data_IF_839517970550
#
_entry.id   IF_839517970550
#
_cell.length_a   1.000
_cell.length_b   1.000
_cell.length_c   1.000
_cell.angle_alpha   90.00
_cell.angle_beta   90.00
_cell.angle_gamma   90.00
#
_symmetry.space_group_name_H-M   'P 1'
#
loop_
_entity.id
_entity.type
_entity.pdbx_description
1 polymer ?
#
# COMPACT_ATOMS: atom_id res chain seq x y z
N UNK A 1 -8.21 16.95 17.13
CA UNK A 1 -6.57 16.34 17.48
C UNK A 1 -5.66 16.63 16.92
N UNK A 2 -5.57 16.86 15.50
CA UNK A 2 -4.13 17.03 14.97
C UNK A 2 -3.56 18.30 15.27
N UNK A 3 -4.33 19.47 15.33
CA UNK A 3 -3.68 20.66 15.76
C UNK A 3 -3.05 20.99 17.08
N UNK A 4 -3.16 19.55 17.75
CA UNK A 4 -2.58 19.50 19.14
C UNK A 4 -0.88 19.09 18.95
N UNK A 5 -0.98 18.53 18.11
CA UNK A 5 0.78 17.95 17.90
C UNK A 5 1.44 18.82 17.69
N UNK A 6 2.39 18.96 18.41
CA UNK A 6 3.70 19.67 18.03
C UNK A 6 4.48 18.90 17.15
N UNK A 7 5.42 19.09 16.18
CA UNK A 7 6.08 18.86 15.24
C UNK A 7 6.93 17.79 16.21
N UNK A 8 7.43 17.71 17.29
CA UNK A 8 8.19 16.84 17.93
C UNK A 8 6.96 15.48 18.18
N UNK A 9 5.83 16.02 18.55
CA UNK A 9 4.96 14.71 18.90
C UNK A 9 4.49 14.00 17.31
N UNK A 10 4.59 14.41 16.32
CA UNK A 10 4.32 14.32 14.91
C UNK A 10 5.53 13.23 14.59
N UNK A 11 6.67 13.55 14.69
CA UNK A 11 7.91 12.69 14.51
C UNK A 11 8.05 11.29 15.38
N UNK A 12 7.90 12.05 16.85
CA UNK A 12 7.57 10.43 17.69
C UNK A 12 6.64 9.28 17.16
N UNK A 13 5.23 9.91 17.04
CA UNK A 13 4.54 9.11 16.31
C UNK A 13 4.86 8.43 14.91
N UNK A 14 5.06 8.86 14.31
CA UNK A 14 5.69 8.76 13.07
C UNK A 14 7.40 7.76 13.21
N UNK A 15 7.48 7.89 13.75
CA UNK A 15 9.14 6.96 14.32
C UNK A 15 8.50 5.57 14.96
N UNK A 16 7.07 5.84 15.94
CA UNK A 16 6.80 4.76 16.42
C UNK A 16 5.94 3.91 15.10
N UNK A 17 5.63 4.72 14.58
CA UNK A 17 4.92 3.48 13.62
C UNK A 17 5.93 3.20 12.66
N UNK A 18 7.18 3.41 12.11
CA UNK A 18 8.43 2.79 11.67
C UNK A 18 8.69 1.42 12.53
N UNK A 19 8.56 1.63 13.49
CA UNK A 19 9.42 0.91 14.46
C UNK A 19 8.42 -0.34 14.42
N UNK A 20 6.80 -0.08 14.46
CA UNK A 20 5.41 -1.07 14.69
C UNK A 20 5.39 -1.79 13.00
N UNK A 21 5.74 -1.15 11.85
CA UNK A 21 5.76 -1.31 10.63
C UNK A 21 7.49 -2.76 10.65
N UNK A 22 8.18 -2.45 11.03
CA UNK A 22 9.11 -3.22 11.22
C UNK A 22 9.11 -4.74 12.06
N UNK A 23 8.41 -4.15 12.97
CA UNK A 23 7.88 -5.69 13.82
C UNK A 23 7.12 -6.59 13.70
N UNK A 24 5.84 -5.82 12.18
CA UNK A 24 4.91 -6.16 11.72
C UNK A 24 5.27 -7.35 10.56
N UNK A 25 6.07 -6.66 10.22
CA UNK A 25 7.17 -7.42 8.62
C UNK A 25 8.03 -8.62 9.17
N UNK A 26 8.23 -8.47 10.36
CA UNK A 26 8.76 -9.81 11.35
C UNK A 26 8.07 -11.24 11.17
N UNK A 27 6.64 -11.14 11.10
CA UNK A 27 5.96 -12.07 11.03
C UNK A 27 5.72 -12.41 9.58
N UNK A 28 6.43 -13.96 9.45
CA UNK A 28 6.47 -14.51 7.69
C UNK A 28 5.28 -15.68 7.52
N UNK A 29 5.17 -15.98 6.38
CA UNK A 29 4.12 -16.81 5.71
C UNK A 29 4.99 -17.56 5.31
N UNK A 30 4.01 -18.64 4.28
CA UNK A 30 4.77 -19.71 3.48
C UNK A 30 4.43 -19.59 2.04
N UNK A 31 2.95 -18.59 2.35
CA UNK A 31 3.04 -17.85 1.01
C UNK A 31 2.30 -16.47 0.88
N UNK A 32 2.07 -16.13 -0.14
CA UNK A 32 1.29 -14.72 -0.50
C UNK A 32 -0.04 -14.43 -0.68
N UNK A 33 -0.71 -13.58 -0.42
CA UNK A 33 -1.95 -12.91 -0.49
C UNK A 33 -2.91 -12.60 0.63
N UNK A 34 -4.46 -12.44 1.40
CA UNK A 34 -5.03 -11.94 2.09
C UNK A 34 -4.89 -13.39 2.94
N UNK A 35 -5.13 -12.54 4.13
CA UNK A 35 -5.34 -13.15 5.50
C UNK A 35 -6.09 -14.83 5.21
N UNK A 36 -7.31 -14.52 4.69
CA UNK A 36 -8.26 -15.66 4.39
C UNK A 36 -7.50 -16.29 3.28
N UNK A 37 -7.26 -16.27 2.22
CA UNK A 37 -6.33 -17.30 1.56
C UNK A 37 -5.36 -17.52 1.82
N UNK A 38 -4.34 -17.53 2.58
CA UNK A 38 -3.22 -18.17 3.70
C UNK A 38 -3.79 -19.13 4.19
N UNK A 39 -4.33 -18.92 4.94
CA UNK A 39 -5.48 -19.31 6.17
C UNK A 39 -6.26 -20.82 5.67
N UNK A 40 -6.93 -20.46 4.54
CA UNK A 40 -7.41 -21.49 3.56
C UNK A 40 -6.79 -22.39 2.76
N UNK A 41 -4.86 -22.46 2.53
CA UNK A 41 -4.17 -22.91 1.79
C UNK A 41 -4.35 -22.62 0.40
N UNK A 42 -5.12 -21.25 0.00
CA UNK A 42 -5.42 -20.63 -1.48
C UNK A 42 -4.37 -19.73 -1.60
N UNK A 43 -3.37 -19.20 -0.59
CA UNK A 43 -2.03 -18.37 -1.00
C UNK A 43 -1.32 -18.34 -2.39
N UNK A 44 -0.50 -17.39 -3.01
CA UNK A 44 -0.05 -17.26 -3.82
C UNK A 44 1.64 -17.99 -3.52
N UNK A 45 2.22 -18.70 -4.73
CA UNK A 45 4.19 -18.82 -4.76
C UNK A 45 4.70 -17.49 -4.64
N UNK A 46 4.38 -16.76 -5.56
CA UNK A 46 4.58 -15.52 -5.76
C UNK A 46 4.20 -14.09 -5.30
N UNK A 47 5.12 -13.39 -5.01
CA UNK A 47 4.09 -11.79 -4.91
C UNK A 47 3.84 -11.21 -5.83
N UNK A 48 4.06 -11.02 -7.33
CA UNK A 48 3.36 -10.62 -7.89
C UNK A 48 2.11 -11.76 -8.91
N UNK A 49 2.15 -12.52 -8.31
CA UNK A 49 1.05 -13.33 -8.29
C UNK A 49 -0.60 -13.18 -7.32
N UNK A 50 0.14 -12.85 -6.81
CA UNK A 50 -0.72 -12.43 -5.09
C UNK A 50 -1.39 -10.85 -5.45
N UNK A 51 -0.22 -9.91 -5.40
CA UNK A 51 -1.09 -8.67 -5.76
C UNK A 51 -1.71 -8.29 -7.17
N UNK A 52 -1.55 -9.05 -8.50
CA UNK A 52 -2.46 -8.96 -9.48
C UNK A 52 -3.65 -9.39 -8.84
N UNK A 53 -3.72 -10.54 -8.48
CA UNK A 53 -4.84 -11.58 -7.79
C UNK A 53 -5.48 -10.40 -7.40
N UNK A 54 -5.03 -9.91 -5.89
CA UNK A 54 -5.72 -8.68 -5.16
C UNK A 54 -6.33 -7.97 -5.75
N UNK A 55 -5.72 -7.21 -6.66
CA UNK A 55 -6.06 -6.04 -7.30
C UNK A 55 -6.84 -6.28 -8.43
N UNK A 56 -6.93 -6.96 -9.06
CA UNK A 56 -8.05 -7.68 -9.97
C UNK A 56 -9.48 -8.03 -9.23
N UNK A 57 -9.77 -8.68 -7.82
CA UNK A 57 -9.94 -8.50 -7.40
C UNK A 57 -10.95 -6.93 -6.62
N UNK A 58 -10.04 -6.24 -6.76
CA UNK A 58 -11.03 -4.53 -6.25
C UNK A 58 -11.22 -4.28 -7.53
N UNK A 59 -10.58 -4.81 -8.61
CA UNK A 59 -11.22 -4.58 -9.94
C UNK A 59 -13.10 -4.78 -10.57
N UNK A 60 -12.83 -6.53 -9.91
CA UNK A 60 -14.13 -6.86 -10.11
C UNK A 60 -15.56 -6.36 -9.62
N UNK A 61 -15.20 -5.82 -7.82
CA UNK A 61 -15.58 -5.89 -6.81
C UNK A 61 -16.04 -3.90 -7.33
N UNK A 62 -15.29 -2.99 -8.13
CA UNK A 62 -15.57 -1.77 -8.59
C UNK A 62 -16.17 -2.02 -9.60
N UNK A 63 -16.56 -3.34 -10.40
CA UNK A 63 -16.96 -3.65 -11.92
C UNK A 63 -18.11 -3.33 -11.51
N UNK A 64 -18.59 -4.30 -10.16
CA UNK A 64 -19.71 -5.08 -10.25
C UNK A 64 -20.53 -3.75 -9.31
N UNK A 65 -19.71 -2.94 -8.94
CA UNK A 65 -20.34 -1.39 -7.86
C UNK A 65 -20.80 -0.83 -9.32
N UNK A 66 -20.72 -0.40 -10.48
CA UNK A 66 -21.04 0.09 -11.59
C UNK A 66 -19.91 1.43 -11.47
N UNK A 67 -18.69 1.25 -10.22
CA UNK A 67 -17.70 2.29 -10.07
C UNK A 67 -17.39 2.70 -11.53
N UNK A 68 -16.84 3.75 -12.25
CA UNK A 68 -16.38 4.37 -13.05
C UNK A 68 -14.86 4.47 -12.87
N UNK A 69 -13.96 3.83 -13.38
CA UNK A 69 -12.54 3.24 -13.59
C UNK A 69 -12.09 3.46 -14.92
N UNK A 70 -10.55 3.80 -15.37
CA UNK A 70 -10.20 3.33 -16.44
C UNK A 70 -9.27 1.87 -16.46
N UNK A 71 -10.30 1.13 -16.46
CA UNK A 71 -9.97 -0.53 -16.18
C UNK A 71 -8.94 -1.06 -17.11
N UNK A 72 -9.09 -0.74 -18.55
CA UNK A 72 -8.18 -1.11 -19.30
C UNK A 72 -6.54 -0.45 -19.11
N UNK A 73 -6.58 0.64 -18.49
CA UNK A 73 -5.48 1.49 -18.43
C UNK A 73 -4.77 1.28 -16.95
N UNK A 74 -5.57 0.71 -15.92
CA UNK A 74 -5.21 -0.01 -14.60
C UNK A 74 -4.75 -1.59 -15.38
N UNK A 75 -4.99 -2.35 -16.04
CA UNK A 75 -4.52 -3.72 -16.13
C UNK A 75 -3.20 -3.56 -17.14
N UNK A 76 -3.37 -2.41 -17.87
CA UNK A 76 -2.41 -2.44 -18.69
C UNK A 76 -1.26 -1.83 -18.09
N UNK A 77 -0.97 -0.94 -17.01
CA UNK A 77 -0.17 -0.76 -16.86
C UNK A 77 0.60 -1.76 -15.54
N UNK A 78 -0.29 -2.23 -15.07
CA UNK A 78 -0.32 -3.15 -13.79
C UNK A 78 0.75 -4.51 -14.94
N UNK A 79 -0.16 -4.76 -15.64
CA UNK A 79 0.81 -5.93 -16.34
C UNK A 79 2.20 -5.63 -16.45
N UNK A 80 2.57 -4.30 -17.50
CA UNK A 80 3.71 -3.50 -17.51
C UNK A 80 4.84 -3.44 -16.86
N UNK A 81 4.42 -2.99 -15.42
CA UNK A 81 5.30 -2.98 -14.01
C UNK A 81 5.32 -4.05 -13.33
N UNK A 82 4.69 -5.03 -13.78
CA UNK A 82 4.28 -6.22 -12.35
C UNK A 82 5.66 -7.20 -12.01
N UNK A 83 6.64 -7.42 -13.34
CA UNK A 83 7.78 -7.66 -13.24
C UNK A 83 8.66 -7.38 -11.85
N UNK A 84 8.58 -6.45 -11.82
CA UNK A 84 9.37 -5.15 -10.38
C UNK A 84 8.76 -6.23 -9.27
N UNK A 85 8.01 -6.94 -9.22
CA UNK A 85 7.18 -7.60 -7.97
C UNK A 85 8.40 -9.00 -7.79
N UNK A 86 8.42 -9.52 -8.82
CA UNK A 86 9.25 -10.64 -8.56
C UNK A 86 10.56 -10.64 -7.78
N UNK A 87 11.48 -9.89 -7.54
CA UNK A 87 12.08 -9.74 -6.40
C UNK A 87 11.86 -9.73 -4.95
N UNK A 88 10.26 -9.77 -4.71
CA UNK A 88 10.34 -9.99 -3.27
C UNK A 88 9.61 -11.39 -3.08
N UNK A 89 10.90 -11.87 -2.11
CA UNK A 89 10.76 -13.42 -2.02
C UNK A 89 10.19 -13.59 -0.80
N UNK A 90 9.53 -13.07 0.18
CA UNK A 90 9.33 -13.21 1.41
C UNK A 90 8.22 -12.29 1.69
N UNK A 91 7.02 -13.58 1.84
CA UNK A 91 5.54 -12.85 2.01
C UNK A 91 5.69 -12.60 4.12
N UNK A 92 5.41 -11.03 4.50
CA UNK A 92 5.86 -10.83 5.30
C UNK A 92 4.58 -9.94 5.75
N UNK A 93 3.81 -10.12 6.61
CA UNK A 93 2.85 -9.53 6.94
C UNK A 93 2.95 -8.05 6.58
N UNK A 94 1.90 -7.21 6.23
CA UNK A 94 1.41 -6.27 6.28
C UNK A 94 0.48 -5.77 6.34
N UNK A 95 -0.11 -4.30 7.01
CA UNK A 95 -1.38 -3.31 7.00
C UNK A 95 -1.37 -2.78 6.39
N UNK A 96 -2.28 -2.53 4.69
CA UNK A 96 -1.71 -1.39 3.95
C UNK A 96 -2.10 -0.21 3.89
N UNK A 97 -3.16 0.11 4.85
CA UNK A 97 -3.48 1.33 5.82
C UNK A 97 -2.49 1.71 6.51
N UNK A 98 -1.91 1.47 7.27
CA UNK A 98 -0.45 1.81 8.10
C UNK A 98 -0.17 3.18 7.90
N UNK A 99 -0.64 3.97 8.75
CA UNK A 99 0.41 5.73 8.04
C UNK A 99 -0.44 6.35 8.34
N UNK A 100 -1.95 6.15 7.62
CA UNK A 100 -3.23 6.96 7.73
C UNK A 100 -3.46 7.32 9.31
N UNK A 101 -3.53 8.75 9.29
CA UNK A 101 -4.07 9.61 10.39
C UNK A 101 -5.59 8.89 10.73
N UNK A 102 -6.13 8.79 10.37
CA UNK A 102 -7.83 7.79 10.75
C UNK A 102 -7.42 6.52 11.07
N UNK A 103 -6.78 6.11 11.20
CA UNK A 103 -6.35 4.70 11.75
C UNK A 103 -5.04 4.66 12.81
N UNK A 104 -4.93 5.76 13.44
CA UNK A 104 -3.82 6.04 14.42
C UNK A 104 -4.34 6.44 15.59
N UNK A 105 -4.69 5.87 16.62
CA UNK A 105 -5.14 5.68 17.87
C UNK A 105 -4.31 6.25 18.93
N UNK A 106 -3.97 7.38 19.51
CA UNK A 106 -2.77 8.09 20.30
C UNK A 106 -3.73 7.96 21.58
N UNK A 107 -2.53 7.53 22.61
CA UNK A 107 -3.38 8.15 24.26
C UNK A 107 -3.53 9.80 23.92
N UNK A 108 -4.57 10.32 25.02
CA UNK A 108 -5.05 11.89 25.08
C UNK A 108 -4.07 12.78 25.80
N UNK A 109 -3.42 11.75 26.73
CA UNK A 109 -2.54 12.52 27.56
C UNK A 109 -0.94 13.02 26.88
N UNK A 110 -0.44 11.63 26.54
CA UNK A 110 0.66 11.21 26.59
C UNK A 110 1.49 11.72 24.83
N UNK A 111 -0.18 11.69 24.06
CA UNK A 111 0.54 12.14 22.77
C UNK A 111 1.18 10.80 22.32
N UNK A 112 1.15 9.45 22.69
CA UNK A 112 2.10 8.18 21.97
C UNK A 112 1.12 7.27 21.34
N UNK A 113 1.34 6.90 20.38
CA UNK A 113 0.78 5.56 19.60
C UNK A 113 0.17 4.66 20.61
N UNK A 114 -1.16 4.88 21.04
CA UNK A 114 -2.03 3.60 22.01
C UNK A 114 -2.63 2.63 21.22
N UNK A 115 -2.79 2.53 19.52
CA UNK A 115 -3.22 1.86 19.10
C UNK A 115 -3.62 1.25 17.69
N UNK A 116 -4.05 0.71 16.79
CA UNK A 116 -3.97 1.15 15.38
C UNK A 116 -5.60 0.44 15.04
N UNK A 117 -6.35 1.00 14.56
CA UNK A 117 -7.67 0.40 13.12
C UNK A 117 -6.57 0.51 11.98
N UNK A 118 -8.16 0.05 11.10
CA UNK A 118 -8.08 -1.00 9.62
C UNK A 118 -7.33 -1.85 9.25
N UNK A 119 -7.44 -2.90 10.16
CA UNK A 119 -7.06 -4.54 10.18
C UNK A 119 -7.23 -5.49 9.16
N UNK A 120 -8.82 -4.92 8.50
CA UNK A 120 -9.11 -5.35 7.42
C UNK A 120 -8.74 -5.51 5.95
N UNK A 121 -7.43 -4.15 5.80
CA UNK A 121 -6.22 -4.23 5.06
C UNK A 121 -5.11 -5.10 5.27
N UNK A 122 -4.84 -6.59 6.06
CA UNK A 122 -3.85 -6.69 6.34
C UNK A 122 -3.89 -7.90 5.31
N UNK A 123 -2.30 -8.23 5.28
CA UNK A 123 -2.59 -9.21 4.22
C UNK A 123 -0.73 -9.90 4.20
N UNK A 124 -0.57 -10.58 3.67
CA UNK A 124 0.85 -11.52 3.23
C UNK A 124 1.61 -11.12 1.86
N UNK A 125 2.26 -9.90 2.19
CA UNK A 125 2.88 -9.34 1.16
C UNK A 125 4.40 -8.86 1.38
N UNK A 126 4.61 -7.51 0.61
CA UNK A 126 5.84 -6.51 0.55
C UNK A 126 5.25 -5.83 2.12
N UNK A 127 6.46 -5.58 2.91
CA UNK A 127 5.79 -4.52 3.79
C UNK A 127 6.02 -3.03 3.30
N UNK A 128 6.54 -2.94 1.90
CA UNK A 128 6.52 -1.54 1.70
C UNK A 128 5.33 -1.23 0.58
N UNK A 129 4.71 -2.15 0.70
CA UNK A 129 2.83 -1.52 0.38
C UNK A 129 2.05 -0.85 1.41
N UNK A 130 2.86 -0.43 2.35
CA UNK A 130 1.76 -0.07 3.62
C UNK A 130 1.95 1.30 3.49
N UNK A 131 1.17 2.31 3.10
CA UNK A 131 1.13 3.53 2.68
C UNK A 131 1.73 4.78 3.71
N UNK A 132 2.89 4.54 4.61
CA UNK A 132 3.41 5.07 5.87
C UNK A 132 5.34 4.91 4.38
N UNK A 133 5.21 4.18 3.77
CA UNK A 133 6.06 3.72 2.79
C UNK A 133 5.97 4.82 1.26
N UNK A 134 4.64 5.43 0.88
CA UNK A 134 4.85 6.17 -0.39
C UNK A 134 5.62 7.50 -0.65
N UNK A 135 5.73 7.93 0.89
CA UNK A 135 6.80 9.01 0.71
C UNK A 135 7.17 9.13 2.41
N UNK A 136 8.30 8.05 2.38
CA UNK A 136 8.18 8.47 4.49
C UNK A 136 9.36 9.22 4.80
N UNK A 137 8.82 9.87 5.94
CA UNK A 137 9.64 10.90 6.48
C UNK A 137 10.69 10.43 7.05
N UNK A 138 11.81 11.21 7.27
CA UNK A 138 13.14 10.73 7.91
C UNK A 138 12.69 9.67 9.32
N UNK A 139 11.85 10.54 10.47
CA UNK A 139 11.52 9.98 11.42
C UNK A 139 10.79 8.28 10.56
N UNK A 140 9.85 7.97 10.31
CA UNK A 140 10.28 7.16 9.52
C UNK A 140 11.37 6.26 9.70
N UNK A 141 11.41 6.42 8.35
CA UNK A 141 12.99 5.09 8.09
C UNK A 141 13.28 5.31 9.62
N UNK A 142 14.26 6.43 9.86
CA UNK A 142 14.54 6.34 11.34
C UNK A 142 14.29 4.97 12.13
N UNK A 143 12.72 5.14 12.69
CA UNK A 143 12.13 3.76 13.46
C UNK A 143 11.56 2.66 12.61
N UNK A 144 11.79 2.38 11.50
CA UNK A 144 11.79 1.02 10.67
C UNK A 144 13.15 0.42 10.44
N UNK A 145 14.36 1.37 10.71
CA UNK A 145 15.54 0.44 10.78
C UNK A 145 16.21 0.35 8.99
N UNK A 146 15.69 0.90 8.41
CA UNK A 146 16.31 0.47 6.97
C UNK A 146 16.56 1.40 6.23
N UNK A 147 16.84 2.01 5.12
CA UNK A 147 17.31 2.45 4.50
C UNK A 147 16.83 2.47 2.60
N UNK A 148 15.65 2.99 2.48
CA UNK A 148 15.16 2.54 1.04
C UNK A 148 15.98 3.18 0.09
N UNK A 149 16.90 1.75 -0.70
CA UNK A 149 17.52 2.15 -1.75
C UNK A 149 16.83 2.18 -3.15
N UNK A 150 17.09 3.41 -3.51
CA UNK A 150 16.26 3.22 -4.59
C UNK A 150 16.73 2.86 -6.07
N UNK A 151 15.93 2.26 -6.62
CA UNK A 151 16.44 1.51 -8.14
C UNK A 151 15.36 1.23 -8.70
N UNK A 152 14.65 0.91 -9.89
CA UNK A 152 14.19 1.51 -10.86
C UNK A 152 12.66 0.08 -10.30
N UNK A 153 13.42 -0.77 -10.14
CA UNK A 153 12.38 -1.81 -9.53
C UNK A 153 11.08 -1.76 -8.28
N UNK A 154 12.16 -1.02 -7.40
CA UNK A 154 11.22 0.09 -6.66
C UNK A 154 10.85 0.96 -6.61
N UNK A 155 10.61 1.60 -7.69
CA UNK A 155 10.16 2.82 -8.45
C UNK A 155 8.89 2.54 -8.70
N UNK A 156 9.11 1.55 -9.53
CA UNK A 156 7.69 0.41 -10.44
C UNK A 156 6.87 -0.02 -9.44
N UNK A 157 7.61 -0.65 -7.93
CA UNK A 157 6.61 -1.30 -7.20
C UNK A 157 5.89 -0.42 -6.44
N UNK A 158 6.57 0.87 -5.97
CA UNK A 158 6.15 1.92 -5.43
C UNK A 158 4.70 2.53 -5.90
N UNK A 159 4.76 2.53 -7.33
CA UNK A 159 4.04 3.25 -7.80
C UNK A 159 2.72 2.11 -8.23
N UNK A 160 2.96 0.83 -8.23
CA UNK A 160 1.99 -0.26 -8.57
C UNK A 160 1.19 0.03 -7.10
N UNK A 161 1.96 -0.35 -5.81
CA UNK A 161 0.82 -0.01 -4.36
C UNK A 161 0.66 1.43 -3.82
N UNK A 162 0.98 2.37 -4.58
CA UNK A 162 0.59 3.47 -4.98
C UNK A 162 -1.40 3.71 -6.14
N UNK A 163 -1.00 2.96 -6.92
CA UNK A 163 -2.39 2.23 -8.40
C UNK A 163 -3.34 1.72 -7.36
N UNK A 164 -2.64 -0.07 -6.61
CA UNK A 164 -3.73 -0.38 -5.40
C UNK A 164 -4.31 0.45 -4.77
N UNK A 165 -3.56 1.10 -3.92
CA UNK A 165 -4.35 2.06 -2.77
C UNK A 165 -5.15 3.03 -3.54
N UNK A 166 -5.02 3.57 -4.20
CA UNK A 166 -5.94 4.84 -5.12
C UNK A 166 -6.70 3.91 -5.55
N UNK A 167 -7.11 2.65 -6.24
CA UNK A 167 -7.88 2.24 -6.45
C UNK A 167 -8.86 1.37 -5.40
N UNK A 168 -8.35 0.51 -4.09
CA UNK A 168 -8.94 0.15 -3.26
C UNK A 168 -9.84 1.76 -2.94
N UNK A 169 -9.51 3.40 -2.36
CA UNK A 169 -9.90 4.29 -1.79
C UNK A 169 -11.06 4.64 -2.79
N UNK A 170 -10.90 4.61 -4.18
CA UNK A 170 -12.17 5.06 -4.52
C UNK A 170 -13.33 4.26 -4.53
N UNK A 171 -12.80 2.52 -4.82
CA UNK A 171 -13.84 1.70 -4.29
C UNK A 171 -14.85 2.18 -3.05
N UNK A 172 -13.49 1.90 -2.05
CA UNK A 172 -14.42 2.32 -0.50
C UNK A 172 -15.09 3.64 -0.37
N UNK A 173 -14.78 4.76 -1.16
CA UNK A 173 -15.33 5.83 -0.76
C UNK A 173 -16.98 5.90 -1.56
N UNK A 174 -17.16 5.72 -2.51
CA UNK A 174 -17.83 5.17 -3.32
C UNK A 174 -19.15 4.22 -2.60
N UNK A 175 -18.62 2.94 -1.72
CA UNK A 175 -19.51 2.07 -1.11
C UNK A 175 -20.17 2.52 -0.13
N UNK A 176 -19.56 3.80 0.92
CA UNK A 176 -19.48 4.36 2.03
C UNK A 176 -20.13 5.79 1.96
N UNK A 177 -20.51 6.85 1.35
CA UNK A 177 -20.99 8.16 1.19
C UNK A 177 -20.22 8.79 2.23
N UNK A 178 -18.86 8.66 2.25
CA UNK A 178 -17.82 9.30 3.15
C UNK A 178 -17.51 10.54 2.58
N UNK A 179 -18.75 10.91 2.01
CA UNK A 179 -18.48 12.36 0.84
C UNK A 179 -18.12 12.54 -0.03
N UNK A 180 -18.62 13.29 -1.00
CA UNK A 180 -17.66 13.53 -2.68
C UNK A 180 -16.50 13.85 -2.54
N UNK A 181 -16.30 14.71 -1.20
CA UNK A 181 -14.48 15.01 -1.48
C UNK A 181 -13.67 14.05 -1.01
N UNK A 182 -13.75 13.30 -0.59
CA UNK A 182 -12.35 12.10 -0.55
C UNK A 182 -12.65 11.12 -1.74
N UNK A 183 -13.97 10.90 -2.53
CA UNK A 183 -13.69 10.00 -3.55
C UNK A 183 -13.22 11.03 -4.69
N UNK A 184 -13.35 12.13 -4.51
CA UNK A 184 -12.58 13.24 -6.02
C UNK A 184 -11.09 13.00 -5.77
N UNK A 185 -10.72 13.23 -4.08
CA UNK A 185 -9.33 12.90 -3.76
C UNK A 185 -8.51 11.65 -4.12
N UNK A 186 -9.14 10.71 -4.22
CA UNK A 186 -9.02 9.13 -4.12
C UNK A 186 -8.47 9.05 -6.24
N UNK A 187 -9.49 9.63 -6.79
CA UNK A 187 -9.64 9.52 -8.36
C UNK A 187 -8.22 10.53 -8.64
N UNK A 188 -8.26 11.56 -8.29
CA UNK A 188 -7.17 12.70 -8.30
C UNK A 188 -6.16 12.18 -8.05
N UNK A 189 -5.50 11.19 -6.86
CA UNK A 189 -4.49 10.62 -6.65
C UNK A 189 -4.11 9.15 -7.96
N UNK A 190 -5.11 8.41 -8.31
CA UNK A 190 -5.53 7.62 -9.14
C UNK A 190 -4.63 7.99 -10.55
N UNK A 191 -5.62 9.26 -10.95
CA UNK A 191 -5.36 9.95 -11.78
C UNK A 191 -3.27 9.93 -12.17
N UNK A 192 -2.69 10.77 -11.16
CA UNK A 192 -1.47 11.10 -11.09
C UNK A 192 -0.60 9.81 -11.31
N UNK A 193 -1.28 8.80 -10.40
CA UNK A 193 -0.38 7.57 -10.62
C UNK A 193 -0.07 6.33 -11.75
N UNK A 194 -1.27 7.23 -12.30
CA UNK A 194 -1.27 6.20 -13.71
C UNK A 194 -0.21 7.55 -14.78
N UNK A 195 -0.38 8.72 -14.55
CA UNK A 195 0.38 9.32 -15.74
C UNK A 195 2.03 9.01 -14.62
N UNK A 196 2.31 8.86 -13.79
CA UNK A 196 3.38 8.37 -13.26
C UNK A 196 4.03 7.11 -13.98
N UNK A 197 3.20 6.11 -13.54
CA UNK A 197 3.60 4.86 -14.50
C UNK A 197 3.45 5.13 -15.88
N UNK A 198 2.69 5.73 -16.54
CA UNK A 198 3.22 6.01 -18.18
C UNK A 198 4.83 6.44 -18.36
N UNK A 199 5.54 7.00 -17.50
CA UNK A 199 6.56 8.04 -17.40
C UNK A 199 7.68 6.72 -17.81
N UNK A 200 7.49 5.68 -16.70
CA UNK A 200 8.34 4.42 -16.53
C UNK A 200 8.67 4.11 -17.44
N UNK A 201 10.31 4.13 -18.60
CA UNK A 201 10.38 3.39 -19.64
C UNK A 201 10.80 1.75 -19.18
N UNK A 202 10.78 0.94 -19.44
CA UNK A 202 11.46 -0.47 -19.77
C UNK A 202 12.63 -0.75 -20.51
N UNK A 203 13.82 -0.71 -20.06
CA UNK A 203 14.99 -1.18 -21.10
C UNK A 203 14.84 -2.80 -21.13
N UNK A 204 14.19 -2.86 -22.68
CA UNK A 204 14.30 -4.29 -22.85
C UNK A 204 15.73 -4.57 -22.77
N UNK A 205 15.91 -5.80 -22.07
CA UNK A 205 17.48 -5.70 -22.24
C UNK A 205 17.89 -7.38 -23.58
N UNK A 206 17.57 -6.73 -24.25
CA UNK A 206 17.88 -7.17 -25.50
C UNK A 206 19.44 -7.63 -25.31
N UNK A 207 19.29 -8.75 -24.53
CA UNK A 207 21.33 -9.47 -24.66
C UNK A 207 21.13 -10.07 -26.11
N UNK A 208 22.32 -9.74 -26.74
CA UNK A 208 22.64 -10.66 -27.57
C UNK A 208 22.81 -12.11 -27.85
#
# INVERSE_FOLDING_TARGET
MEAQLTMQDRDNVKRALGSLAHRIGQNVSSTFGSLDQVACGSGKQSWREAFVTLLEGILRDSEDAFVHLPYAEIRHQVRRLSPALEEITSPQLVIVGLGRPSHVLLNPGSKTLAGLIGLENALWGDVHMAEIFEEPSSAVLEGYGSRVMESEAQVARQLLYACYRAVHQVTIHYYRDQGLTAEIDARRRLTSVLGEMATVVHEDRTLS
#
